data_IF_462677829656
#
_entry.id   IF_462677829656
#
_cell.length_a   1.000
_cell.length_b   1.000
_cell.length_c   1.000
_cell.angle_alpha   90.00
_cell.angle_beta   90.00
_cell.angle_gamma   90.00
#
_symmetry.space_group_name_H-M   'P 1'
#
loop_
_entity.id
_entity.type
_entity.pdbx_description
1 polymer ?
#
# COMPACT_ATOMS: atom_id res chain seq x y z
N UNK A 1 -3.34 -11.55 -20.29
CA UNK A 1 -4.33 -10.62 -19.14
C UNK A 1 -5.08 -11.32 -18.42
N UNK A 2 -5.41 -11.24 -17.06
CA UNK A 2 -6.46 -11.54 -16.38
C UNK A 2 -7.97 -11.33 -16.50
N UNK A 3 -7.98 -10.10 -17.48
CA UNK A 3 -9.60 -9.52 -17.59
C UNK A 3 -9.48 -9.08 -16.70
N UNK A 4 -9.40 -9.11 -15.46
CA UNK A 4 -10.14 -7.91 -14.63
C UNK A 4 -8.75 -7.77 -13.20
N UNK A 5 -8.78 -6.62 -12.68
CA UNK A 5 -8.15 -6.16 -11.58
C UNK A 5 -8.34 -7.07 -10.13
N UNK A 6 -7.29 -6.97 -9.22
CA UNK A 6 -7.22 -7.62 -8.37
C UNK A 6 -7.25 -6.99 -6.86
N UNK A 7 -8.40 -7.18 -6.01
CA UNK A 7 -8.64 -6.17 -5.32
C UNK A 7 -9.48 -6.96 -4.15
N UNK A 8 -9.89 -5.94 -3.07
CA UNK A 8 -10.76 -6.29 -1.75
C UNK A 8 -11.80 -5.11 -2.74
N UNK A 9 -12.64 -4.47 -1.84
CA UNK A 9 -13.39 -3.32 -1.57
C UNK A 9 -13.03 -2.36 0.07
N UNK A 10 -13.32 -1.11 -0.35
CA UNK A 10 -13.34 -0.54 0.78
C UNK A 10 -14.59 -0.72 1.91
N UNK A 11 -15.72 -1.05 1.97
CA UNK A 11 -16.75 -1.88 2.35
C UNK A 11 -17.75 -0.47 1.94
N UNK A 12 -17.62 -0.02 1.16
CA UNK A 12 -18.83 1.08 0.98
C UNK A 12 -18.94 1.33 -0.70
N UNK A 13 -18.41 -0.04 -1.50
CA UNK A 13 -18.54 -0.30 -2.93
C UNK A 13 -17.16 0.69 -3.63
N UNK A 14 -16.01 0.94 -3.23
CA UNK A 14 -14.89 1.54 -4.22
C UNK A 14 -14.48 0.37 -3.89
N UNK A 15 -13.31 -0.23 -5.08
CA UNK A 15 -12.42 -0.93 -4.78
C UNK A 15 -10.98 -0.40 -4.54
N UNK A 16 -10.38 -1.37 -4.07
CA UNK A 16 -9.39 -1.38 -2.97
C UNK A 16 -8.36 -2.21 -4.00
N UNK A 17 -7.76 -1.62 -4.75
CA UNK A 17 -6.64 -3.07 -5.46
C UNK A 17 -5.57 -3.94 -4.33
N UNK A 18 -4.72 -4.77 -4.26
CA UNK A 18 -3.84 -5.29 -3.78
C UNK A 18 -2.97 -4.42 -3.62
N UNK A 19 -2.16 -3.88 -2.54
CA UNK A 19 -0.93 -3.55 -2.15
C UNK A 19 -0.23 -4.23 -1.67
N UNK A 20 1.22 -3.82 -2.28
CA UNK A 20 2.25 -5.03 -1.44
C UNK A 20 3.48 -3.96 -1.07
N UNK A 21 4.55 -4.49 -0.90
CA UNK A 21 6.14 -3.61 -0.79
C UNK A 21 7.28 -4.62 -1.83
N UNK A 22 8.17 -3.43 -2.00
CA UNK A 22 9.12 -3.82 -3.24
C UNK A 22 9.99 -3.51 -2.15
N UNK A 23 11.41 -4.13 -2.14
CA UNK A 23 12.85 -3.67 -2.28
C UNK A 23 13.16 -2.79 -2.99
N UNK A 24 14.37 -2.24 -2.67
CA UNK A 24 15.39 -1.05 -3.97
C UNK A 24 16.09 -1.41 -3.57
N UNK A 25 16.92 -1.24 -4.57
CA UNK A 25 18.66 -1.07 -4.46
C UNK A 25 19.10 0.32 -5.03
N UNK A 26 19.41 1.55 -4.45
CA UNK A 26 19.10 2.88 -4.88
C UNK A 26 20.46 2.96 -4.98
N UNK A 27 21.64 2.46 -4.82
CA UNK A 27 23.00 2.72 -4.94
C UNK A 27 23.40 1.96 -6.41
N UNK A 28 22.62 1.20 -6.98
CA UNK A 28 22.63 0.15 -7.99
C UNK A 28 22.61 0.64 -9.29
N UNK A 29 23.71 0.72 -10.29
CA UNK A 29 23.28 1.63 -11.30
C UNK A 29 22.67 1.06 -12.06
N UNK A 30 21.75 -0.28 -12.03
CA UNK A 30 20.76 -0.45 -13.18
C UNK A 30 19.73 0.14 -12.88
N UNK A 31 19.17 0.82 -11.81
CA UNK A 31 17.88 1.53 -11.48
C UNK A 31 17.77 2.92 -12.06
N UNK A 32 19.16 3.65 -12.71
CA UNK A 32 19.13 4.39 -13.18
C UNK A 32 19.44 4.13 -14.77
N UNK A 33 19.24 2.77 -15.52
CA UNK A 33 18.98 2.85 -16.73
C UNK A 33 17.50 3.10 -17.47
N UNK A 34 17.66 3.64 -18.71
CA UNK A 34 16.60 3.93 -19.82
C UNK A 34 16.37 2.21 -20.18
N UNK A 35 15.38 2.36 -20.87
CA UNK A 35 14.86 1.65 -21.92
C UNK A 35 14.66 2.11 -22.87
N UNK A 36 15.46 1.35 -23.84
CA UNK A 36 15.15 2.14 -25.42
C UNK A 36 14.10 1.32 -26.03
N UNK A 37 12.79 2.36 -25.67
CA UNK A 37 11.36 1.79 -26.71
C UNK A 37 11.73 1.92 -27.92
N UNK A 38 11.74 1.03 -28.69
CA UNK A 38 11.51 0.67 -30.14
C UNK A 38 10.49 0.37 -30.40
N UNK A 39 10.23 0.61 -31.39
CA UNK A 39 8.33 0.28 -32.10
C UNK A 39 8.12 -0.99 -32.32
N UNK A 40 7.36 -2.06 -31.61
CA UNK A 40 7.28 -3.35 -32.00
C UNK A 40 7.65 -3.95 -33.58
N UNK A 41 7.24 -2.65 -34.29
CA UNK A 41 7.53 -3.11 -36.04
C UNK A 41 9.04 -3.14 -35.92
N UNK A 42 10.09 -2.83 -35.44
CA UNK A 42 11.39 -2.25 -35.41
C UNK A 42 12.14 -3.21 -34.33
N UNK A 43 11.70 -3.82 -33.81
CA UNK A 43 12.43 -5.02 -32.72
C UNK A 43 12.78 -6.72 -33.15
N UNK A 44 14.07 -6.64 -33.39
CA UNK A 44 14.97 -7.73 -34.65
C UNK A 44 14.76 -8.85 -33.82
N UNK A 45 14.71 -8.95 -32.08
CA UNK A 45 14.66 -9.91 -31.09
C UNK A 45 14.21 -9.85 -29.78
N UNK A 46 13.69 -10.72 -29.07
CA UNK A 46 12.76 -10.33 -28.15
C UNK A 46 14.04 -9.69 -26.69
N UNK A 47 15.03 -9.55 -27.19
CA UNK A 47 16.45 -8.97 -25.69
C UNK A 47 15.83 -7.64 -25.25
N UNK A 48 14.85 -6.78 -25.84
CA UNK A 48 15.02 -5.74 -24.89
C UNK A 48 13.27 -6.18 -23.66
N UNK A 49 13.27 -7.33 -23.65
CA UNK A 49 11.76 -7.89 -22.75
C UNK A 49 12.35 -8.66 -21.87
N UNK A 50 13.97 -9.23 -22.12
CA UNK A 50 14.39 -10.03 -20.84
C UNK A 50 14.52 -9.36 -19.54
N UNK A 51 14.70 -9.95 -18.46
CA UNK A 51 14.21 -9.95 -17.44
C UNK A 51 15.80 -9.39 -17.15
N UNK A 52 15.74 -8.09 -16.20
CA UNK A 52 16.74 -6.92 -15.84
C UNK A 52 17.26 -7.34 -14.40
N UNK A 53 18.04 -7.04 -14.08
CA UNK A 53 18.45 -6.95 -12.61
C UNK A 53 17.80 -6.42 -11.30
N UNK A 54 16.84 -5.58 -11.83
CA UNK A 54 15.71 -5.14 -10.84
C UNK A 54 15.16 -4.40 -11.47
N UNK A 55 14.16 -3.33 -10.51
CA UNK A 55 12.89 -2.30 -11.23
C UNK A 55 14.49 -1.14 -11.43
N UNK A 56 13.67 -0.57 -12.06
CA UNK A 56 14.05 1.12 -12.90
C UNK A 56 13.33 1.92 -11.96
N UNK A 57 13.85 3.23 -11.83
CA UNK A 57 13.44 4.54 -11.28
C UNK A 57 11.66 4.56 -11.69
N UNK A 58 11.87 4.86 -13.08
CA UNK A 58 10.45 4.99 -13.53
C UNK A 58 9.54 4.15 -13.46
N UNK A 59 9.61 2.64 -13.09
CA UNK A 59 8.60 1.64 -12.99
C UNK A 59 8.45 1.84 -11.44
N UNK A 60 9.16 1.92 -10.85
CA UNK A 60 8.76 2.39 -9.30
C UNK A 60 8.37 3.29 -8.96
N UNK A 61 8.36 4.49 -9.84
CA UNK A 61 7.55 6.07 -9.83
C UNK A 61 5.85 5.89 -10.09
N UNK A 62 5.93 5.03 -11.10
CA UNK A 62 4.69 4.22 -11.82
C UNK A 62 3.89 3.62 -10.68
N UNK A 63 4.63 2.71 -9.91
CA UNK A 63 4.06 1.73 -8.69
C UNK A 63 3.67 2.35 -7.83
N UNK A 64 4.32 3.21 -7.16
CA UNK A 64 4.23 3.99 -6.24
C UNK A 64 2.63 4.90 -5.92
N UNK A 65 2.14 4.94 -7.42
CA UNK A 65 0.27 5.98 -7.16
C UNK A 65 -0.02 4.87 -7.42
N UNK A 66 -0.29 3.54 -7.22
CA UNK A 66 -0.73 2.67 -7.11
C UNK A 66 -0.65 1.72 -5.50
N UNK A 67 -0.27 2.61 -4.51
CA UNK A 67 -0.10 2.38 -3.05
C UNK A 67 0.89 1.13 -2.82
N UNK A 68 1.92 0.90 -3.57
CA UNK A 68 2.65 -0.18 -3.75
C UNK A 68 4.14 0.47 -2.54
N UNK A 69 4.79 -0.05 -1.53
CA UNK A 69 5.43 0.57 -0.14
C UNK A 69 7.04 0.30 -1.14
N UNK A 70 7.72 1.13 -0.61
CA UNK A 70 9.35 0.93 -0.57
C UNK A 70 10.06 0.11 0.69
N UNK A 71 11.19 -0.85 0.76
CA UNK A 71 11.85 -1.08 1.97
C UNK A 71 13.06 -1.45 1.29
N UNK A 72 14.20 -0.74 1.93
CA UNK A 72 15.78 -1.26 2.17
C UNK A 72 15.80 -2.87 2.26
N UNK A 73 16.69 -3.07 1.59
CA UNK A 73 17.80 -4.65 1.83
C UNK A 73 18.77 -4.46 1.73
N UNK A 74 19.45 -5.08 0.82
CA UNK A 74 20.97 -5.23 0.14
C UNK A 74 21.37 -3.61 0.15
N UNK A 75 22.60 -3.23 1.19
CA UNK A 75 23.46 -2.15 1.05
C UNK A 75 24.16 -2.32 -0.09
N UNK A 76 25.09 -1.31 -0.92
CA UNK A 76 26.14 -1.47 -2.01
C UNK A 76 27.21 -1.63 -1.22
N UNK A 77 27.76 -2.60 -0.34
CA UNK A 77 28.73 -2.72 0.17
C UNK A 77 29.72 -4.26 0.27
N UNK A 78 30.86 -4.61 0.81
CA UNK A 78 31.52 -5.59 0.58
C UNK A 78 31.84 -5.92 2.11
N UNK A 79 31.61 -5.30 2.91
CA UNK A 79 31.37 -5.80 4.14
C UNK A 79 30.26 -5.38 5.31
N UNK A 80 28.93 -6.58 4.36
CA UNK A 80 27.95 -6.19 4.61
C UNK A 80 27.27 -6.67 6.65
N UNK A 81 28.56 -7.19 7.13
CA UNK A 81 28.37 -7.88 8.86
C UNK A 81 28.85 -6.91 9.57
N UNK A 82 29.21 -5.58 8.95
CA UNK A 82 29.46 -4.55 10.26
C UNK A 82 28.28 -3.23 9.83
N UNK A 83 27.78 -3.40 11.11
CA UNK A 83 27.01 -2.11 11.51
C UNK A 83 27.28 -0.86 11.08
N UNK A 84 27.76 -0.27 11.15
CA UNK A 84 28.24 1.51 10.95
C UNK A 84 28.75 1.38 9.52
N UNK A 85 28.82 0.24 8.68
CA UNK A 85 28.94 0.42 7.34
C UNK A 85 27.78 0.32 6.67
N UNK A 86 26.55 -0.77 7.67
CA UNK A 86 25.50 -0.98 6.90
C UNK A 86 24.78 0.47 6.84
N UNK A 87 24.83 1.28 8.28
CA UNK A 87 24.32 2.48 8.73
C UNK A 87 24.78 3.59 8.09
N UNK A 88 25.75 3.46 7.57
CA UNK A 88 26.36 4.75 6.32
C UNK A 88 25.34 4.30 5.19
N UNK A 89 25.56 3.05 4.67
CA UNK A 89 24.73 3.16 3.59
C UNK A 89 23.50 3.30 3.36
N UNK A 90 22.64 2.98 4.72
CA UNK A 90 21.52 3.29 4.50
C UNK A 90 21.30 5.06 4.55
N UNK A 91 21.66 5.89 5.08
CA UNK A 91 21.95 7.06 4.80
C UNK A 91 21.88 7.39 3.45
N UNK A 92 23.46 6.90 2.62
CA UNK A 92 23.36 7.13 1.32
C UNK A 92 22.07 6.97 0.63
N UNK A 93 21.90 5.42 0.38
CA UNK A 93 20.80 5.27 -0.04
C UNK A 93 19.22 5.84 0.25
N UNK A 94 19.22 6.46 1.45
CA UNK A 94 18.02 7.06 1.88
C UNK A 94 18.33 8.78 0.82
N UNK A 95 19.52 9.63 1.00
CA UNK A 95 19.49 10.66 -0.05
C UNK A 95 19.29 10.08 -1.73
N UNK A 96 19.87 9.38 -2.15
CA UNK A 96 19.13 9.03 -3.20
C UNK A 96 18.04 8.09 -3.73
N UNK A 97 17.36 7.82 -2.83
CA UNK A 97 15.74 7.87 -2.71
C UNK A 97 15.30 9.14 -3.06
N UNK A 98 15.30 9.75 -1.73
CA UNK A 98 14.55 10.94 -1.52
C UNK A 98 14.76 12.13 -3.43
N UNK A 99 16.20 11.95 -3.70
CA UNK A 99 16.34 12.75 -5.09
C UNK A 99 15.71 12.24 -5.90
N UNK A 100 15.76 10.42 -6.18
CA UNK A 100 14.68 10.02 -7.60
C UNK A 100 13.28 9.82 -7.17
N UNK A 101 12.88 9.79 -6.31
CA UNK A 101 11.18 9.79 -5.89
C UNK A 101 10.63 11.50 -5.43
N UNK A 102 11.21 12.59 -5.87
CA UNK A 102 10.83 13.21 -4.95
C UNK A 102 10.48 13.81 -4.00
N UNK A 103 11.05 13.61 -3.39
CA UNK A 103 11.20 13.82 -1.68
C UNK A 103 10.84 12.50 -1.10
N UNK A 104 10.34 11.56 -1.30
CA UNK A 104 9.89 10.38 -0.83
C UNK A 104 10.72 9.90 -0.31
N UNK A 105 11.24 9.45 0.98
CA UNK A 105 11.34 9.17 1.61
C UNK A 105 11.24 6.97 2.01
N UNK A 106 12.53 6.21 2.43
CA UNK A 106 12.18 4.99 2.64
C UNK A 106 11.81 4.59 4.05
N UNK A 107 10.79 4.01 4.99
CA UNK A 107 11.14 4.02 6.39
C UNK A 107 10.92 2.43 6.54
N UNK A 108 10.92 1.38 6.05
CA UNK A 108 10.93 0.08 6.01
C UNK A 108 12.60 -0.84 5.80
N UNK A 109 12.42 -1.78 6.17
CA UNK A 109 13.81 -2.60 6.02
C UNK A 109 12.85 -4.49 5.85
N UNK A 110 13.37 -4.85 4.75
CA UNK A 110 13.29 -6.07 4.67
C UNK A 110 14.74 -6.32 4.32
N UNK A 111 14.58 -7.43 5.91
CA UNK A 111 15.93 -7.80 6.00
C UNK A 111 16.85 -8.91 5.20
N UNK A 112 17.64 -8.74 4.54
CA UNK A 112 18.73 -9.52 3.47
C UNK A 112 19.37 -10.67 4.44
N UNK A 113 19.33 -11.94 3.54
CA UNK A 113 19.99 -13.03 3.92
C UNK A 113 19.93 -13.48 5.01
N UNK A 114 19.21 -13.48 5.90
CA UNK A 114 19.29 -13.75 7.64
C UNK A 114 20.00 -12.69 8.32
N UNK A 115 20.88 -11.64 7.97
CA UNK A 115 21.77 -10.72 8.26
C UNK A 115 21.49 -9.89 9.43
N UNK A 116 21.54 -10.15 10.95
CA UNK A 116 21.13 -8.99 12.02
C UNK A 116 21.92 -8.28 11.79
N UNK A 117 23.27 -7.71 11.12
CA UNK A 117 23.52 -6.63 11.33
C UNK A 117 22.95 -5.65 10.32
N UNK A 118 21.67 -5.87 9.42
CA UNK A 118 21.15 -5.04 8.89
C UNK A 118 19.81 -4.37 10.08
N UNK A 119 20.11 -5.24 10.61
CA UNK A 119 18.33 -5.19 12.02
C UNK A 119 19.46 -4.28 12.84
N UNK A 120 20.23 -4.61 13.14
CA UNK A 120 20.76 -3.98 14.22
C UNK A 120 21.22 -1.96 13.91
N UNK A 121 21.67 -2.07 12.74
CA UNK A 121 22.23 -0.44 12.13
C UNK A 121 20.29 -0.19 11.96
N UNK A 122 19.23 -0.82 11.49
CA UNK A 122 18.06 -0.13 10.85
C UNK A 122 18.17 0.59 12.90
N UNK A 123 17.81 -0.46 13.91
CA UNK A 123 17.67 0.36 15.04
C UNK A 123 18.47 1.65 15.45
N UNK A 124 19.46 1.68 15.03
CA UNK A 124 20.40 3.30 14.75
C UNK A 124 19.97 4.06 13.82
N UNK A 125 19.09 3.86 12.69
CA UNK A 125 19.03 4.69 11.74
C UNK A 125 17.69 5.40 11.63
N UNK A 126 17.20 6.33 12.56
CA UNK A 126 16.05 6.81 12.88
C UNK A 126 14.96 6.71 11.96
N UNK A 127 15.02 6.92 10.39
CA UNK A 127 13.89 7.00 9.34
C UNK A 127 13.47 5.45 9.09
N UNK A 128 14.35 4.71 9.51
CA UNK A 128 13.76 3.00 9.19
C UNK A 128 12.89 3.03 10.76
N UNK A 129 11.43 2.98 10.54
CA UNK A 129 10.57 2.77 11.61
C UNK A 129 9.76 1.46 11.15
N UNK A 130 9.48 0.24 10.24
CA UNK A 130 9.37 -0.62 9.82
C UNK A 130 10.27 -1.71 9.67
N UNK A 131 10.41 -2.94 10.47
CA UNK A 131 11.06 -3.86 10.16
C UNK A 131 10.56 -5.34 9.78
N UNK A 132 11.33 -6.27 8.94
CA UNK A 132 10.94 -7.67 8.50
C UNK A 132 12.07 -8.58 8.49
N UNK A 133 11.84 -9.63 9.04
CA UNK A 133 12.22 -10.92 8.93
C UNK A 133 12.03 -12.28 8.91
N UNK A 134 12.65 -13.16 8.72
CA UNK A 134 12.20 -14.50 9.08
C UNK A 134 12.05 -15.27 10.02
N UNK A 135 13.45 -14.76 11.04
CA UNK A 135 13.78 -15.33 12.39
C UNK A 135 13.66 -14.36 13.48
N UNK A 136 14.03 -14.21 14.99
CA UNK A 136 13.93 -13.06 15.91
C UNK A 136 12.58 -12.30 15.90
N UNK A 137 11.78 -12.57 15.15
CA UNK A 137 10.79 -12.01 14.71
C UNK A 137 9.45 -12.27 15.80
N UNK A 138 8.45 -11.15 15.75
CA UNK A 138 7.48 -11.28 16.51
C UNK A 138 6.10 -11.82 15.88
N UNK A 139 5.53 -12.53 15.77
CA UNK A 139 4.21 -12.76 14.76
C UNK A 139 3.01 -11.44 14.91
N UNK A 140 2.27 -11.41 14.12
CA UNK A 140 1.55 -10.30 14.22
C UNK A 140 0.46 -11.28 14.23
N UNK A 141 -0.38 -10.42 15.42
CA UNK A 141 -2.14 -10.78 15.59
C UNK A 141 -2.57 -8.99 15.67
N UNK A 142 -3.25 -9.04 14.43
CA UNK A 142 -3.80 -8.07 14.28
C UNK A 142 -4.98 -7.13 15.53
N UNK A 143 -5.48 -8.10 15.94
CA UNK A 143 -6.73 -7.75 16.69
C UNK A 143 -6.13 -8.20 18.34
N UNK A 144 -4.98 -8.35 18.74
CA UNK A 144 -4.66 -8.78 20.09
C UNK A 144 -3.61 -7.33 20.04
N UNK A 145 -3.27 -7.26 19.05
CA UNK A 145 -2.21 -5.93 18.83
C UNK A 145 -2.61 -4.85 19.75
N UNK A 146 -2.02 -4.08 20.92
CA UNK A 146 -2.03 -3.07 21.68
C UNK A 146 -1.31 -1.94 21.62
N UNK A 147 0.01 -1.96 20.81
CA UNK A 147 0.78 -0.97 20.68
C UNK A 147 1.57 -0.77 19.29
N UNK A 148 2.13 0.27 19.22
CA UNK A 148 2.60 0.61 17.95
C UNK A 148 3.52 -0.97 17.50
N UNK A 149 3.66 -0.91 15.99
CA UNK A 149 4.64 -1.52 15.03
C UNK A 149 5.82 -1.22 15.12
N UNK A 150 5.94 0.42 15.33
CA UNK A 150 7.60 0.99 15.03
C UNK A 150 8.80 -0.01 15.91
N UNK A 151 9.43 -0.23 15.18
CA UNK A 151 10.74 -0.90 15.89
C UNK A 151 10.63 -1.84 16.26
N UNK A 152 9.49 -3.11 16.07
CA UNK A 152 9.00 -3.80 16.27
C UNK A 152 10.05 -4.62 14.94
N UNK A 153 10.41 -6.32 14.99
CA UNK A 153 10.84 -7.08 13.97
C UNK A 153 9.50 -7.80 13.48
N UNK A 154 8.91 -7.46 12.47
CA UNK A 154 7.82 -8.71 12.21
C UNK A 154 8.23 -9.52 11.47
N UNK A 155 7.35 -10.95 12.01
CA UNK A 155 7.84 -11.95 11.00
C UNK A 155 6.84 -12.26 9.55
N UNK A 156 8.08 -12.39 8.83
CA UNK A 156 7.31 -12.89 7.25
C UNK A 156 7.78 -13.91 7.27
N UNK A 157 7.08 -14.93 5.90
CA UNK A 157 7.02 -16.50 5.47
C UNK A 157 7.71 -16.23 4.40
N UNK A 158 7.94 -16.86 3.59
CA UNK A 158 8.26 -17.39 2.19
C UNK A 158 7.34 -18.31 1.84
N UNK A 159 6.83 -18.48 0.48
CA UNK A 159 5.85 -19.41 0.31
C UNK A 159 6.04 -19.71 -0.82
N UNK A 160 6.09 -21.36 -1.67
CA UNK A 160 5.82 -21.34 -2.83
C UNK A 160 4.46 -20.75 -3.68
N UNK A 161 4.07 -20.56 -4.75
CA UNK A 161 2.72 -19.72 -5.21
C UNK A 161 1.62 -20.97 -5.47
N UNK A 162 2.06 -22.23 -5.37
CA UNK A 162 1.69 -23.53 -5.07
C UNK A 162 1.23 -23.91 -3.75
N UNK A 163 1.60 -23.23 -2.75
CA UNK A 163 1.23 -23.73 -1.57
C UNK A 163 0.72 -22.41 -0.20
N UNK A 164 1.35 -21.32 -0.70
CA UNK A 164 0.40 -19.24 -0.12
C UNK A 164 -1.10 -19.84 0.15
N UNK A 165 -1.80 -20.73 -0.92
CA UNK A 165 -2.98 -20.63 -0.37
C UNK A 165 -3.63 -21.57 1.29
N UNK A 166 -2.85 -22.64 1.45
CA UNK A 166 -2.79 -23.59 2.99
C UNK A 166 -2.80 -22.52 3.94
N UNK A 167 -1.56 -21.36 4.36
CA UNK A 167 -1.51 -20.79 5.43
C UNK A 167 -3.27 -19.67 5.53
N UNK A 168 -3.44 -19.57 4.54
CA UNK A 168 -4.29 -18.03 4.53
C UNK A 168 -6.03 -19.05 4.04
N UNK A 169 -5.94 -20.60 4.49
CA UNK A 169 -7.10 -20.81 4.87
C UNK A 169 -6.86 -21.38 6.27
N UNK A 170 -5.99 -21.87 6.26
CA UNK A 170 -5.95 -22.17 7.99
C UNK A 170 -6.31 -21.08 8.77
N UNK A 171 -5.99 -19.84 8.47
CA UNK A 171 -6.20 -18.78 9.75
C UNK A 171 -7.61 -18.22 9.16
N UNK A 172 -8.34 -18.48 8.49
CA UNK A 172 -10.06 -18.49 8.09
C UNK A 172 -10.56 -19.33 8.73
N UNK A 173 -9.95 -20.69 9.05
CA UNK A 173 -10.58 -21.70 9.80
C UNK A 173 -10.36 -21.17 11.18
N UNK A 174 -10.00 -19.95 11.80
CA UNK A 174 -10.00 -19.44 13.14
C UNK A 174 -11.08 -18.41 13.29
N UNK A 175 -11.22 -18.37 14.76
CA UNK A 175 -12.24 -16.89 14.55
C UNK A 175 -11.47 -15.77 14.77
N UNK A 176 -11.83 -14.92 14.00
CA UNK A 176 -10.90 -13.51 13.44
C UNK A 176 -10.39 -12.67 14.17
N UNK A 177 -10.85 -13.30 15.60
CA UNK A 177 -9.83 -12.45 16.96
C UNK A 177 -8.57 -13.02 16.90
N UNK A 178 -8.61 -14.59 16.23
CA UNK A 178 -7.24 -15.18 16.93
C UNK A 178 -6.36 -15.32 15.76
N UNK A 179 -6.99 -14.57 14.00
CA UNK A 179 -5.99 -14.90 13.16
C UNK A 179 -4.73 -14.22 13.20
N UNK A 180 -3.64 -14.82 12.76
CA UNK A 180 -2.15 -13.94 12.68
C UNK A 180 -2.25 -13.27 11.16
N UNK A 181 -1.78 -12.52 11.02
CA UNK A 181 -1.50 -11.81 9.66
C UNK A 181 -0.65 -12.88 8.83
N UNK A 182 -1.03 -13.39 7.75
CA UNK A 182 -0.05 -13.99 6.95
C UNK A 182 0.65 -12.66 5.83
N UNK A 183 1.98 -12.71 6.78
CA UNK A 183 3.06 -12.16 5.56
C UNK A 183 4.18 -13.03 4.63
N UNK A 184 3.92 -12.44 3.82
CA UNK A 184 4.42 -13.71 2.02
C UNK A 184 5.77 -12.48 1.90
N UNK A 185 7.08 -13.14 2.05
CA UNK A 185 8.18 -13.12 1.13
C UNK A 185 8.05 -13.14 0.23
N UNK A 186 8.57 -13.19 -1.22
CA UNK A 186 8.60 -12.77 -2.73
C UNK A 186 9.88 -12.61 -3.29
N UNK A 187 10.31 -13.45 -3.88
CA UNK A 187 12.03 -13.14 -4.91
C UNK A 187 11.22 -12.86 -6.17
N UNK A 188 11.10 -14.13 -6.56
CA UNK A 188 10.78 -13.85 -8.09
C UNK A 188 9.19 -14.69 -8.51
N UNK A 189 8.11 -13.70 -9.42
CA UNK A 189 7.12 -13.85 -9.59
C UNK A 189 6.69 -14.21 -11.10
N UNK A 190 5.94 -15.27 -11.37
CA UNK A 190 5.55 -15.59 -12.68
C UNK A 190 4.20 -15.42 -12.52
N UNK A 191 3.51 -16.32 -13.90
CA UNK A 191 2.30 -16.55 -14.15
C UNK A 191 1.58 -18.05 -12.84
N UNK A 192 2.25 -18.53 -11.95
CA UNK A 192 1.81 -18.77 -10.73
C UNK A 192 1.46 -18.06 -9.65
N UNK A 193 2.61 -16.91 -9.52
CA UNK A 193 1.75 -15.97 -8.23
C UNK A 193 0.71 -15.41 -9.28
N UNK A 194 0.89 -14.82 -10.83
CA UNK A 194 -0.27 -14.01 -10.93
C UNK A 194 -2.02 -15.45 -11.11
N UNK A 195 -1.91 -16.43 -10.98
CA UNK A 195 -3.47 -17.10 -10.60
C UNK A 195 -3.35 -17.48 -9.45
N UNK A 196 -2.25 -17.32 -8.29
CA UNK A 196 -2.26 -17.18 -6.79
C UNK A 196 -3.34 -15.87 -6.19
N UNK A 197 -2.71 -14.87 -7.11
CA UNK A 197 -3.15 -13.45 -6.62
C UNK A 197 -4.93 -13.70 -7.01
N UNK A 198 -5.25 -14.11 -8.53
CA UNK A 198 -6.19 -14.27 -8.67
C UNK A 198 -7.38 -15.25 -8.19
N UNK A 199 -6.77 -16.26 -7.66
CA UNK A 199 -7.43 -17.16 -6.23
C UNK A 199 -8.15 -16.43 -5.17
N UNK A 200 -6.70 -15.86 -4.63
CA UNK A 200 -7.27 -14.66 -3.62
C UNK A 200 -8.44 -13.60 -3.71
N UNK A 201 -8.42 -12.93 -4.89
CA UNK A 201 -9.28 -12.12 -5.21
C UNK A 201 -10.72 -12.73 -5.35
N UNK A 202 -10.84 -13.87 -6.37
CA UNK A 202 -12.14 -14.30 -6.27
C UNK A 202 -12.60 -15.43 -4.92
N UNK A 203 -11.37 -15.60 -3.78
CA UNK A 203 -11.84 -16.51 -3.09
C UNK A 203 -12.76 -15.57 -1.67
N UNK A 204 -11.59 -14.60 -1.79
CA UNK A 204 -11.49 -13.56 -0.08
C UNK A 204 -11.73 -12.38 -0.66
N UNK A 205 -11.29 -11.49 -1.77
CA UNK A 205 -10.99 -10.27 -2.44
C UNK A 205 -12.59 -9.86 -2.80
N UNK A 206 -12.63 -9.23 -3.50
CA UNK A 206 -13.83 -8.31 -4.55
C UNK A 206 -14.94 -9.20 -5.25
N UNK A 207 -14.25 -9.52 -5.51
CA UNK A 207 -14.99 -11.58 -6.11
C UNK A 207 -15.27 -12.25 -5.51
N UNK A 208 -14.94 -12.76 -4.28
CA UNK A 208 -15.31 -12.79 -3.53
C UNK A 208 -16.30 -13.02 -1.87
N UNK A 209 -15.83 -12.87 -1.06
CA UNK A 209 -16.48 -12.79 0.23
C UNK A 209 -16.12 -11.35 0.99
N UNK A 210 -14.99 -11.16 -0.02
CA UNK A 210 -14.68 -9.63 0.49
C UNK A 210 -14.61 -9.23 1.95
N UNK A 211 -13.54 -9.89 2.63
CA UNK A 211 -13.31 -10.36 3.87
C UNK A 211 -11.60 -10.16 4.31
N UNK A 212 -10.86 -10.05 3.21
CA UNK A 212 -9.65 -9.48 2.87
C UNK A 212 -9.04 -8.02 2.78
N UNK A 213 -8.10 -7.76 4.05
CA UNK A 213 -7.10 -6.26 3.50
C UNK A 213 -5.90 -6.64 3.25
N UNK A 214 -5.00 -6.65 1.87
CA UNK A 214 -3.85 -7.06 1.39
C UNK A 214 -3.22 -5.49 1.26
N UNK A 215 -2.62 -4.62 2.37
CA UNK A 215 -1.85 -3.59 2.68
C UNK A 215 -0.32 -3.92 1.92
N UNK A 216 0.03 -2.92 1.78
CA UNK A 216 1.75 -3.07 1.61
C UNK A 216 2.73 -2.93 3.18
N UNK A 217 3.45 -3.22 3.73
CA UNK A 217 3.69 -3.48 4.93
C UNK A 217 3.89 -1.88 5.46
N UNK A 218 3.66 -0.74 4.74
CA UNK A 218 4.14 0.21 5.26
C UNK A 218 2.57 0.72 5.38
N UNK A 219 1.42 0.52 4.81
CA UNK A 219 0.48 0.89 4.61
C UNK A 219 -0.16 0.40 6.62
N UNK A 220 -0.08 -0.56 6.32
CA UNK A 220 -0.43 -1.63 7.72
C UNK A 220 0.03 -0.82 8.90
N UNK A 221 1.37 -0.54 8.78
CA UNK A 221 2.14 -0.01 10.14
C UNK A 221 1.52 1.59 10.53
N UNK A 222 1.48 2.30 9.54
CA UNK A 222 0.88 3.63 9.16
C UNK A 222 -0.42 3.35 10.00
N UNK A 223 -1.28 2.59 9.45
CA UNK A 223 -2.89 2.31 10.13
C UNK A 223 -2.64 2.41 11.51
N UNK A 224 -1.81 1.24 11.53
CA UNK A 224 -1.75 0.85 13.59
C UNK A 224 -1.39 1.61 14.25
N UNK A 225 -0.57 3.00 13.40
CA UNK A 225 0.29 4.19 14.33
C UNK A 225 -1.34 5.19 14.36
N UNK A 226 -2.10 5.22 13.04
CA UNK A 226 -3.60 6.11 12.95
C UNK A 226 -4.40 5.17 14.15
N UNK A 227 -4.26 4.21 14.60
CA UNK A 227 -5.42 3.57 15.23
C UNK A 227 -5.21 4.05 16.74
N UNK A 228 -4.17 3.77 17.24
CA UNK A 228 -3.47 4.15 18.14
C UNK A 228 -3.67 5.15 18.76
N UNK A 229 -3.34 6.32 17.51
CA UNK A 229 -2.63 7.87 17.86
C UNK A 229 -3.62 8.98 17.38
N UNK A 230 -4.97 8.30 16.81
CA UNK A 230 -5.91 9.01 16.14
C UNK A 230 -6.82 9.99 17.28
N UNK A 231 -6.77 11.20 17.91
CA UNK A 231 -7.99 11.59 18.58
C UNK A 231 -9.07 12.15 17.88
N UNK A 232 -9.97 11.85 18.54
CA UNK A 232 -11.28 11.91 17.92
C UNK A 232 -12.17 12.17 18.97
N UNK A 233 -12.78 13.25 18.24
CA UNK A 233 -14.09 14.25 19.68
C UNK A 233 -15.15 14.10 18.97
N UNK A 234 -16.27 14.25 19.78
CA UNK A 234 -17.63 14.24 19.14
C UNK A 234 -18.53 15.56 19.69
N UNK A 235 -19.18 16.23 18.55
CA UNK A 235 -19.87 17.48 19.05
C UNK A 235 -21.70 16.81 18.31
N UNK A 236 -22.61 17.06 19.10
CA UNK A 236 -24.37 16.70 18.81
C UNK A 236 -24.88 17.86 19.18
N UNK A 237 -25.44 18.45 17.96
CA UNK A 237 -26.16 19.63 17.45
C UNK A 237 -27.27 19.24 17.02
N UNK A 238 -28.49 18.65 17.79
CA UNK A 238 -30.25 18.44 17.13
C UNK A 238 -29.41 17.68 16.44
N UNK A 239 -29.70 17.73 14.89
CA UNK A 239 -29.75 16.26 13.78
C UNK A 239 -28.51 16.52 13.07
N UNK A 240 -27.68 16.88 14.06
CA UNK A 240 -25.83 16.75 13.25
C UNK A 240 -24.86 16.54 14.49
N UNK A 241 -24.55 14.98 14.10
CA UNK A 241 -22.95 14.85 14.53
C UNK A 241 -21.56 15.55 13.72
N UNK A 242 -21.25 15.68 14.66
CA UNK A 242 -20.04 16.27 13.77
C UNK A 242 -18.87 15.87 14.68
N UNK A 243 -17.70 15.33 13.78
CA UNK A 243 -16.81 14.62 14.19
C UNK A 243 -15.56 15.31 14.02
N UNK A 244 -14.49 15.82 15.04
CA UNK A 244 -13.06 16.28 15.39
C UNK A 244 -12.30 15.46 15.35
N UNK A 245 -11.76 15.45 14.42
CA UNK A 245 -10.50 14.03 13.64
C UNK A 245 -9.06 14.73 13.04
N UNK A 246 -8.37 14.33 14.49
CA UNK A 246 -7.02 14.44 14.53
C UNK A 246 -6.20 13.47 13.95
N UNK A 247 -5.38 13.21 12.55
CA UNK A 247 -4.88 12.35 12.29
C UNK A 247 -3.19 12.59 12.39
N UNK A 248 -2.39 11.95 13.43
CA UNK A 248 -1.29 12.55 14.13
C UNK A 248 -0.03 11.73 12.69
N UNK A 249 0.64 12.48 12.35
CA UNK A 249 1.87 12.17 10.98
C UNK A 249 3.03 12.04 11.61
N UNK A 250 4.13 10.91 11.14
CA UNK A 250 5.02 10.51 11.81
C UNK A 250 5.88 10.69 10.61
N UNK A 251 7.09 10.93 10.50
CA UNK A 251 7.58 10.99 9.49
C UNK A 251 8.03 10.20 8.36
N UNK A 252 7.95 10.14 6.99
CA UNK A 252 7.90 9.45 6.09
C UNK A 252 6.48 8.66 6.07
N UNK A 253 5.83 9.36 6.31
CA UNK A 253 4.11 8.93 6.54
C UNK A 253 3.03 9.27 5.05
N UNK A 254 2.60 8.36 4.45
CA UNK A 254 2.50 8.56 2.81
C UNK A 254 1.04 7.97 2.16
N UNK A 255 -0.11 7.37 3.52
CA UNK A 255 -1.25 7.20 3.13
C UNK A 255 -2.33 7.27 4.37
N UNK A 256 -2.11 8.56 5.21
CA UNK A 256 -3.05 8.98 5.97
C UNK A 256 -4.71 8.98 5.66
N UNK A 257 -5.13 7.79 5.64
CA UNK A 257 -6.29 7.04 6.13
C UNK A 257 -6.77 6.59 6.86
N UNK A 258 -7.84 6.56 7.48
CA UNK A 258 -8.84 5.98 8.45
C UNK A 258 -9.84 5.34 8.14
N UNK A 259 -10.41 4.40 8.94
CA UNK A 259 -12.28 4.12 8.99
C UNK A 259 -12.65 4.56 10.51
N UNK A 260 -13.93 4.74 10.51
CA UNK A 260 -14.33 5.27 11.92
C UNK A 260 -15.32 4.80 11.63
N UNK A 261 -16.49 4.05 12.43
CA UNK A 261 -17.40 3.25 12.97
C UNK A 261 -17.91 3.83 14.18
N UNK A 262 -19.10 4.42 13.23
CA UNK A 262 -20.12 5.07 14.29
C UNK A 262 -21.28 4.14 14.57
N UNK A 263 -21.25 3.40 15.47
CA UNK A 263 -22.56 2.24 15.98
C UNK A 263 -23.51 3.16 16.13
N UNK A 264 -24.51 2.54 15.98
CA UNK A 264 -26.20 3.00 16.26
C UNK A 264 -26.69 4.12 15.11
N UNK A 265 -25.87 4.62 14.18
CA UNK A 265 -26.12 5.52 13.08
C UNK A 265 -26.44 4.78 12.04
N UNK A 266 -27.51 4.55 10.92
CA UNK A 266 -27.53 3.34 9.73
C UNK A 266 -27.39 4.84 8.92
N UNK A 267 -27.27 4.20 7.55
CA UNK A 267 -26.89 5.08 6.44
C UNK A 267 -27.68 5.79 6.23
N UNK A 268 -29.29 4.90 6.16
CA UNK A 268 -30.50 5.74 5.80
C UNK A 268 -30.87 7.04 6.50
N UNK A 269 -30.66 6.70 7.40
CA UNK A 269 -30.80 8.24 8.56
C UNK A 269 -29.58 9.17 8.62
N UNK A 270 -28.91 9.18 7.39
CA UNK A 270 -27.85 10.49 6.93
C UNK A 270 -28.39 11.20 5.56
N UNK A 271 -29.06 12.44 6.06
CA UNK A 271 -29.77 13.38 4.93
C UNK A 271 -28.03 13.52 3.70
N UNK A 272 -27.20 13.96 4.89
CA UNK A 272 -25.74 14.94 4.34
C UNK A 272 -24.48 14.20 5.06
N UNK A 273 -23.58 14.08 4.45
CA UNK A 273 -22.28 13.79 5.01
C UNK A 273 -21.49 15.05 4.42
N UNK A 274 -20.40 15.41 5.11
CA UNK A 274 -19.75 16.55 4.32
C UNK A 274 -18.33 16.96 5.20
N UNK A 275 -17.39 17.76 4.92
CA UNK A 275 -15.81 17.35 4.93
C UNK A 275 -15.05 18.68 5.00
N UNK A 276 -14.02 18.91 5.76
CA UNK A 276 -13.47 19.77 5.09
C UNK A 276 -12.47 19.50 4.44
N UNK A 277 -11.55 20.49 3.86
CA UNK A 277 -10.51 20.33 2.82
C UNK A 277 -9.76 19.53 3.11
N UNK A 278 -9.05 19.13 4.51
CA UNK A 278 -8.20 18.31 4.55
C UNK A 278 -8.05 16.52 3.89
N UNK A 279 -10.37 16.28 3.93
CA UNK A 279 -10.42 15.42 3.56
C UNK A 279 -10.30 15.31 2.18
N UNK A 280 -9.47 14.41 0.96
CA UNK A 280 -9.66 14.33 -0.06
C UNK A 280 -10.33 13.17 -0.84
N UNK A 281 -10.81 12.29 0.28
CA UNK A 281 -11.13 11.01 -0.08
C UNK A 281 -12.37 10.71 1.05
N UNK A 282 -13.57 10.46 0.74
CA UNK A 282 -14.72 10.12 1.89
C UNK A 282 -15.64 9.04 0.88
N UNK A 283 -16.02 7.93 2.16
CA UNK A 283 -16.96 6.80 1.52
C UNK A 283 -17.63 6.15 3.00
N UNK A 284 -18.83 5.75 2.92
CA UNK A 284 -19.42 5.59 4.04
C UNK A 284 -20.55 4.37 3.25
N UNK A 285 -20.80 3.18 4.47
CA UNK A 285 -21.86 2.24 4.06
C UNK A 285 -22.29 1.79 5.56
N UNK A 286 -23.52 1.32 5.74
CA UNK A 286 -23.66 0.36 6.79
C UNK A 286 -22.90 -0.94 7.13
N UNK A 287 -22.18 -1.29 8.54
CA UNK A 287 -21.42 -1.92 8.95
C UNK A 287 -21.50 -2.35 10.48
N UNK A 288 -21.67 -3.78 10.48
CA UNK A 288 -21.69 -4.36 12.33
C UNK A 288 -22.75 -3.14 13.25
N UNK A 289 -24.01 -3.40 12.42
CA UNK A 289 -24.69 -2.41 13.27
C UNK A 289 -24.63 -0.98 13.40
N UNK A 290 -24.12 -0.29 12.56
CA UNK A 290 -23.45 1.57 12.49
C UNK A 290 -23.32 1.79 11.03
N UNK A 291 -22.56 2.77 10.91
CA UNK A 291 -22.46 3.56 9.86
C UNK A 291 -20.49 3.60 10.15
N UNK A 292 -20.02 3.10 8.91
CA UNK A 292 -18.46 3.11 8.69
C UNK A 292 -18.20 4.34 7.54
N UNK A 293 -17.45 5.13 8.18
CA UNK A 293 -16.70 6.34 6.63
C UNK A 293 -15.43 6.04 6.55
N UNK A 294 -14.69 5.63 5.97
CA UNK A 294 -13.72 5.70 4.93
C UNK A 294 -13.35 7.45 4.88
N UNK A 295 -12.24 7.78 5.16
CA UNK A 295 -11.10 9.24 5.35
C UNK A 295 -9.81 8.89 4.74
N UNK A 296 -9.84 9.82 3.90
CA UNK A 296 -8.82 9.74 3.40
C UNK A 296 -8.48 11.21 3.13
N UNK A 297 -6.64 11.63 3.97
CA UNK A 297 -6.50 13.36 3.61
C UNK A 297 -5.04 13.14 2.82
N UNK A 298 -4.80 12.15 1.90
CA UNK A 298 -3.78 12.07 0.68
C UNK A 298 -4.11 13.60 -0.15
N UNK A 299 -3.22 14.51 0.65
CA UNK A 299 -2.86 16.19 -0.25
C UNK A 299 -2.93 16.09 -1.39
N UNK A 300 -2.67 14.91 -2.53
CA UNK A 300 -2.54 15.35 -3.66
C UNK A 300 -3.20 14.26 -4.50
N UNK A 301 -4.48 13.64 -3.77
CA UNK A 301 -5.22 12.04 -4.28
C UNK A 301 -5.96 13.13 -5.75
N UNK A 302 -6.43 14.26 -6.26
CA UNK A 302 -7.00 14.83 -6.88
C UNK A 302 -6.76 15.12 -8.00
N UNK A 303 -5.01 15.55 -7.77
CA UNK A 303 -3.72 15.71 -8.66
C UNK A 303 -3.65 14.48 -9.47
N UNK A 304 -3.35 13.06 -9.02
CA UNK A 304 -3.83 12.44 -8.90
C UNK A 304 -4.65 11.27 -9.62
N UNK A 305 -5.99 11.79 -9.75
CA UNK A 305 -6.60 11.35 -10.83
C UNK A 305 -7.01 12.18 -11.62
N UNK A 306 -6.94 13.51 -11.65
CA UNK A 306 -6.69 14.32 -13.41
C UNK A 306 -5.54 13.74 -13.81
N UNK A 307 -4.46 13.17 -13.51
CA UNK A 307 -3.40 12.49 -14.22
C UNK A 307 -3.75 11.43 -14.82
N UNK A 308 -4.94 10.62 -14.86
CA UNK A 308 -5.03 9.37 -14.82
C UNK A 308 -6.16 9.71 -16.15
N UNK A 309 -7.09 10.60 -15.54
CA UNK A 309 -7.71 10.83 -16.57
C UNK A 309 -7.02 11.57 -17.64
N UNK A 310 -6.16 12.46 -17.65
CA UNK A 310 -5.13 13.15 -18.94
C UNK A 310 -5.07 11.71 -19.23
N UNK A 311 -4.15 10.89 -18.57
CA UNK A 311 -3.36 9.18 -19.66
C UNK A 311 -4.64 8.85 -20.66
N UNK A 312 -5.79 8.92 -20.28
CA UNK A 312 -6.97 8.18 -20.80
C UNK A 312 -7.51 8.91 -21.63
N UNK A 313 -7.46 10.60 -21.61
CA UNK A 313 -7.95 11.14 -22.62
C UNK A 313 -6.71 11.16 -24.07
N UNK A 314 -5.46 10.62 -24.01
CA UNK A 314 -4.46 10.75 -24.71
C UNK A 314 -4.28 9.17 -25.17
N UNK A 315 -5.02 8.25 -24.63
CA UNK A 315 -4.69 6.70 -25.61
C UNK A 315 -5.66 6.03 -25.35
N UNK A 316 -7.24 6.73 -24.93
CA UNK A 316 -8.27 6.13 -25.16
C UNK A 316 -8.49 4.58 -24.93
N UNK A 317 -7.50 4.13 -24.13
CA UNK A 317 -7.57 2.59 -23.89
C UNK A 317 -8.35 2.14 -22.48
N UNK A 318 -8.75 1.03 -22.32
CA UNK A 318 -9.89 0.47 -21.69
C UNK A 318 -9.03 0.21 -20.50
N UNK A 319 -7.88 0.04 -20.20
CA UNK A 319 -7.06 0.07 -19.13
C UNK A 319 -6.47 1.12 -18.16
N UNK A 320 -6.55 2.58 -19.44
CA UNK A 320 -6.38 3.83 -19.09
C UNK A 320 -7.81 4.20 -18.39
N UNK A 321 -8.76 3.99 -19.06
CA UNK A 321 -10.52 3.83 -18.46
C UNK A 321 -10.29 3.88 -17.03
N UNK A 322 -9.77 2.56 -16.96
CA UNK A 322 -9.86 1.61 -15.63
C UNK A 322 -9.37 2.13 -14.59
N UNK A 323 -8.28 2.80 -14.66
CA UNK A 323 -7.15 3.47 -13.87
C UNK A 323 -7.78 4.82 -13.62
N UNK A 324 -8.34 5.63 -14.73
CA UNK A 324 -8.97 6.61 -14.26
C UNK A 324 -10.11 6.95 -13.42
N UNK A 325 -11.04 5.87 -13.41
CA UNK A 325 -12.15 5.27 -12.82
C UNK A 325 -11.67 5.27 -11.45
N UNK A 326 -10.88 4.23 -10.83
CA UNK A 326 -10.01 4.01 -10.35
C UNK A 326 -9.65 5.09 -9.01
N UNK A 327 -9.00 5.80 -9.79
CA UNK A 327 -8.05 6.49 -8.76
C UNK A 327 -9.78 8.23 -8.63
N UNK A 328 -10.38 8.16 -9.65
CA UNK A 328 -11.67 9.05 -9.74
C UNK A 328 -12.73 9.08 -8.02
N UNK A 329 -12.85 7.37 -8.06
CA UNK A 329 -13.81 6.94 -6.95
C UNK A 329 -13.39 7.41 -5.92
N UNK A 330 -11.94 7.25 -5.76
CA UNK A 330 -11.20 7.77 -4.40
C UNK A 330 -11.65 8.93 -3.63
N UNK A 331 -12.41 9.76 -4.73
CA UNK A 331 -11.92 11.09 -4.24
C UNK A 331 -13.56 11.37 -3.19
N UNK A 332 -13.39 12.79 -2.53
CA UNK A 332 -14.71 12.42 -1.82
C UNK A 332 -15.99 13.27 -3.00
N UNK A 333 -17.20 13.21 -2.49
CA UNK A 333 -18.15 14.20 -3.40
C UNK A 333 -17.78 15.28 -3.63
N UNK A 334 -17.61 15.99 -4.96
CA UNK A 334 -17.22 17.14 -4.79
C UNK A 334 -17.55 17.71 -6.83
N UNK A 335 -17.68 18.97 -6.78
CA UNK A 335 -17.80 19.55 -8.37
C UNK A 335 -16.38 19.36 -9.01
N UNK A 336 -15.51 18.84 -8.65
CA UNK A 336 -14.24 18.23 -9.38
C UNK A 336 -13.84 17.02 -9.62
N UNK A 337 -15.16 16.39 -8.90
CA UNK A 337 -14.90 14.54 -8.39
C UNK A 337 -16.44 14.95 -10.56
N UNK A 338 -17.36 15.37 -10.36
CA UNK A 338 -18.04 15.28 -11.28
C UNK A 338 -17.48 15.80 -12.23
N UNK A 339 -16.76 16.74 -12.65
CA UNK A 339 -15.84 16.96 -13.66
C UNK A 339 -14.90 16.40 -14.35
N UNK A 340 -14.02 15.36 -13.27
CA UNK A 340 -13.09 14.38 -13.58
C UNK A 340 -14.06 13.13 -14.13
N UNK A 341 -15.66 12.51 -13.68
CA UNK A 341 -16.17 11.64 -14.15
C UNK A 341 -16.83 12.24 -15.28
N UNK A 342 -16.92 13.30 -16.05
CA UNK A 342 -17.65 13.56 -16.89
C UNK A 342 -16.82 13.19 -18.26
N UNK A 343 -15.31 13.40 -18.17
CA UNK A 343 -14.37 13.47 -19.10
C UNK A 343 -13.75 11.43 -19.39
N UNK A 344 -14.40 11.06 -18.38
CA UNK A 344 -13.80 9.81 -18.49
C UNK A 344 -15.31 8.68 -19.19
N UNK A 345 -16.17 8.94 -19.89
CA UNK A 345 -17.28 8.56 -20.41
C UNK A 345 -16.78 8.26 -21.44
#
# INVERSE_FOLDING_TARGET
>A
MLGNTLGSTDGAGNEVRFHFTTTIAPELEFMKSDIDVKRLSSIPNNDQFKERGGLMWDDLREMLNYGVGIAFHDVKTSNANNVDTVLMHYALAQNIILDSLFGRGCKTLAEPDGNKTYVEAALLYNPIQIMTAQTGTIELYPCKLNCCTNGLLLNRGFYQASDFQEPINAQFALPYKERRAIHVGVHETGDDWANGLLWLNNTYGKDGNDSIWVPSLEEYCEYNYYRLNTNISKTIDWDKLILHVKIPMGQYFYLPSITINIKGLKKNCVTEISSNNEVSGLSYADSKGGLMINIDCRRYLYQMASYYVGKYEKSRSRSDSLDARYFVYQLKDSPRKKELLARIK
#
